data_IF_361044867636
#
_entry.id   IF_361044867636
#
_cell.length_a   1.000
_cell.length_b   1.000
_cell.length_c   1.000
_cell.angle_alpha   90.00
_cell.angle_beta   90.00
_cell.angle_gamma   90.00
#
_symmetry.space_group_name_H-M   'P 1'
#
loop_
_entity.id
_entity.type
_entity.pdbx_description
1 polymer ?
#
# COMPACT_ATOMS: atom_id res chain seq x y z
N UNK A 1 16.44 -19.40 -21.33
CA UNK A 1 16.83 -17.90 -20.86
C UNK A 1 16.01 -16.33 -21.26
N UNK A 2 15.24 -16.25 -21.39
CA UNK A 2 14.37 -15.02 -21.63
C UNK A 2 15.22 -14.23 -21.56
N UNK A 3 16.34 -13.60 -23.34
CA UNK A 3 16.92 -12.39 -22.96
C UNK A 3 16.03 -11.54 -23.22
N UNK A 4 16.25 -10.66 -22.12
CA UNK A 4 15.50 -8.88 -21.42
C UNK A 4 16.43 -8.24 -22.40
N UNK A 5 15.89 -7.92 -23.45
CA UNK A 5 16.40 -6.87 -24.22
C UNK A 5 15.66 -5.89 -24.25
N UNK A 6 16.19 -5.21 -23.64
CA UNK A 6 15.71 -3.81 -23.35
C UNK A 6 15.49 -2.99 -24.63
N UNK A 7 14.20 -1.97 -24.60
CA UNK A 7 14.43 -1.46 -26.14
C UNK A 7 14.11 0.17 -25.15
N UNK A 8 14.34 1.08 -26.44
CA UNK A 8 14.23 2.46 -25.94
C UNK A 8 12.43 3.10 -26.44
N UNK A 9 11.74 3.64 -25.43
CA UNK A 9 10.29 3.89 -25.80
C UNK A 9 10.43 5.60 -24.91
N UNK A 10 9.76 6.02 -26.15
CA UNK A 10 10.07 7.52 -25.68
C UNK A 10 8.17 7.86 -26.14
N UNK A 11 8.06 8.89 -25.16
CA UNK A 11 6.46 8.77 -24.94
C UNK A 11 6.52 10.05 -24.78
N UNK A 12 5.16 10.93 -25.82
CA UNK A 12 4.67 12.84 -25.79
C UNK A 12 3.96 12.37 -24.64
N UNK A 13 4.02 13.15 -23.71
CA UNK A 13 2.89 13.28 -22.72
C UNK A 13 2.46 15.07 -22.51
N UNK A 14 1.03 15.38 -22.37
CA UNK A 14 1.03 16.68 -22.38
C UNK A 14 1.57 17.13 -20.82
N UNK A 15 1.32 18.67 -20.74
CA UNK A 15 1.57 19.21 -19.16
C UNK A 15 0.71 18.70 -18.15
N UNK A 16 -0.36 18.66 -18.52
CA UNK A 16 -1.29 18.08 -17.34
C UNK A 16 -0.80 16.35 -16.72
N UNK A 17 -0.47 15.85 -18.04
CA UNK A 17 -0.17 14.04 -18.00
C UNK A 17 1.41 13.89 -16.92
N UNK A 18 2.02 15.31 -17.40
CA UNK A 18 3.46 14.74 -16.92
C UNK A 18 3.22 15.37 -15.38
N UNK A 19 2.36 16.17 -15.28
CA UNK A 19 2.47 16.83 -13.45
C UNK A 19 1.31 15.78 -12.63
N UNK A 20 0.78 14.40 -13.40
CA UNK A 20 0.69 13.48 -12.44
C UNK A 20 1.05 12.60 -12.66
N UNK A 21 1.93 12.13 -13.34
CA UNK A 21 3.15 11.18 -13.54
C UNK A 21 3.96 11.90 -12.16
N UNK A 22 4.17 12.96 -11.89
CA UNK A 22 5.75 13.71 -10.87
C UNK A 22 4.77 13.53 -9.31
N UNK A 23 3.40 14.02 -9.56
CA UNK A 23 3.24 13.18 -8.01
C UNK A 23 3.00 12.03 -7.66
N UNK A 24 2.69 11.18 -8.70
CA UNK A 24 2.58 9.58 -8.54
C UNK A 24 3.93 9.33 -8.01
N UNK A 25 5.05 9.79 -8.72
CA UNK A 25 6.43 9.73 -8.48
C UNK A 25 6.70 10.04 -7.06
N UNK A 26 6.53 11.18 -6.48
CA UNK A 26 6.66 11.57 -5.50
C UNK A 26 5.58 11.06 -3.87
N UNK A 27 4.74 10.46 -4.43
CA UNK A 27 3.61 9.55 -3.15
C UNK A 27 4.70 8.31 -3.03
N UNK A 28 5.45 7.65 -4.61
CA UNK A 28 5.87 6.71 -4.49
C UNK A 28 7.79 6.52 -3.72
N UNK A 29 8.41 8.04 -3.48
CA UNK A 29 9.23 8.41 -3.37
C UNK A 29 10.16 7.59 -4.27
N UNK A 30 9.89 7.79 -5.63
CA UNK A 30 10.32 7.05 -7.18
C UNK A 30 10.97 8.14 -7.94
N UNK A 31 11.37 7.73 -8.88
CA UNK A 31 11.37 8.80 -10.56
C UNK A 31 10.49 8.41 -11.17
N UNK A 32 9.91 9.15 -11.61
CA UNK A 32 9.13 9.19 -12.57
C UNK A 32 9.13 7.99 -13.51
N UNK A 33 9.93 7.52 -14.49
CA UNK A 33 9.82 6.03 -15.25
C UNK A 33 9.66 5.24 -14.28
N UNK A 34 10.40 4.91 -12.64
CA UNK A 34 10.14 3.99 -12.24
C UNK A 34 8.77 3.77 -11.88
N UNK A 35 8.03 4.82 -11.60
CA UNK A 35 6.49 5.28 -11.18
C UNK A 35 5.27 4.70 -12.17
N UNK A 36 5.81 4.98 -13.62
CA UNK A 36 5.32 4.78 -15.05
C UNK A 36 5.14 3.04 -15.01
N UNK A 37 6.53 2.54 -14.83
CA UNK A 37 6.68 1.00 -15.02
C UNK A 37 5.53 0.47 -14.27
N UNK A 38 5.89 0.43 -12.76
CA UNK A 38 5.19 -0.20 -11.78
C UNK A 38 3.52 -0.10 -11.90
N UNK A 39 3.27 1.64 -12.47
CA UNK A 39 1.81 1.50 -12.28
C UNK A 39 1.11 0.61 -13.81
N UNK A 40 2.35 0.36 -14.64
CA UNK A 40 1.90 -0.38 -15.42
C UNK A 40 2.26 -1.68 -15.51
N UNK A 41 2.70 -2.96 -14.19
CA UNK A 41 3.08 -3.74 -13.80
C UNK A 41 2.03 -3.89 -12.79
N UNK A 42 1.55 -3.30 -12.05
CA UNK A 42 0.04 -3.28 -10.85
C UNK A 42 -1.07 -3.37 -11.88
N UNK A 43 -1.40 -2.40 -13.00
CA UNK A 43 -2.54 -2.77 -14.00
C UNK A 43 -2.85 -3.71 -14.43
N UNK A 44 -1.33 -4.08 -15.44
CA UNK A 44 -1.69 -6.07 -15.48
C UNK A 44 -1.62 -7.03 -14.48
N UNK A 45 -0.75 -6.92 -13.37
CA UNK A 45 -1.04 -7.51 -12.49
C UNK A 45 -2.40 -7.48 -11.81
N UNK A 46 -3.59 -6.57 -11.60
CA UNK A 46 -5.05 -6.58 -11.35
C UNK A 46 -5.39 -6.67 -12.35
N UNK A 47 -5.35 -6.49 -13.77
CA UNK A 47 -5.29 -6.80 -14.37
C UNK A 47 -6.14 -8.86 -15.17
N UNK A 48 -5.39 -9.39 -14.35
CA UNK A 48 -5.96 -10.84 -14.39
C UNK A 48 -7.25 -11.12 -13.53
N UNK A 49 -7.88 -10.19 -12.60
CA UNK A 49 -8.43 -10.57 -11.93
C UNK A 49 -10.23 -10.15 -12.91
N UNK A 50 -10.20 -10.16 -14.29
CA UNK A 50 -10.99 -10.38 -15.13
C UNK A 50 -11.20 -12.11 -15.77
N UNK A 51 -10.06 -12.63 -15.41
CA UNK A 51 -10.16 -13.85 -15.46
C UNK A 51 -10.54 -15.08 -14.48
N UNK A 52 -11.46 -15.48 -14.27
CA UNK A 52 -12.10 -16.21 -13.60
C UNK A 52 -10.98 -17.46 -12.91
N UNK A 53 -11.47 -17.63 -11.26
CA UNK A 53 -10.89 -18.65 -10.60
C UNK A 53 -9.98 -17.53 -9.51
N UNK A 54 -10.53 -16.67 -9.21
CA UNK A 54 -10.12 -16.59 -7.45
C UNK A 54 -10.99 -17.57 -7.11
N UNK A 55 -10.54 -18.97 -6.19
CA UNK A 55 -11.30 -19.92 -5.65
C UNK A 55 -12.29 -19.26 -4.55
N UNK A 56 -13.41 -19.93 -4.73
CA UNK A 56 -14.74 -19.26 -3.69
C UNK A 56 -13.78 -19.22 -2.72
N UNK A 57 -13.88 -17.79 -2.11
CA UNK A 57 -13.73 -17.79 -0.72
C UNK A 57 -14.77 -18.39 0.06
N UNK A 58 -14.58 -19.51 0.55
CA UNK A 58 -15.38 -19.72 1.48
C UNK A 58 -15.54 -19.35 2.85
N UNK A 59 -16.31 -18.81 2.94
CA UNK A 59 -16.47 -18.21 4.19
C UNK A 59 -16.91 -19.47 5.41
N UNK A 60 -15.99 -18.76 5.94
CA UNK A 60 -15.42 -19.54 7.22
C UNK A 60 -16.87 -19.18 8.40
N UNK A 61 -17.41 -20.14 8.73
CA UNK A 61 -18.52 -19.68 9.63
C UNK A 61 -17.90 -19.49 10.98
N UNK A 62 -17.89 -17.56 11.69
CA UNK A 62 -16.99 -17.61 12.46
C UNK A 62 -17.76 -16.04 12.28
N UNK A 63 -17.07 -16.00 14.18
CA UNK A 63 -18.24 -14.48 13.94
C UNK A 63 -16.65 -13.12 14.02
N UNK A 64 -16.95 -12.15 13.59
CA UNK A 64 -15.87 -10.53 12.99
C UNK A 64 -15.03 -10.81 14.99
N UNK A 65 -15.63 -10.98 15.86
CA UNK A 65 -14.69 -10.75 16.90
C UNK A 65 -13.54 -12.11 16.94
N UNK A 66 -13.53 -13.20 16.11
CA UNK A 66 -13.27 -14.31 16.33
C UNK A 66 -11.83 -14.21 15.57
N UNK A 67 -11.99 -13.15 13.77
CA UNK A 67 -11.48 -12.58 13.29
C UNK A 67 -10.49 -11.65 14.17
N UNK A 68 -11.00 -11.48 14.76
CA UNK A 68 -9.64 -10.16 15.86
C UNK A 68 -9.00 -11.00 17.09
N UNK A 69 -8.64 -12.05 17.18
CA UNK A 69 -8.25 -12.69 17.94
C UNK A 69 -6.90 -12.99 18.03
N UNK A 70 -6.57 -12.62 17.21
CA UNK A 70 -4.97 -12.40 16.63
C UNK A 70 -4.29 -11.18 17.49
N UNK A 71 -5.57 -10.00 17.71
CA UNK A 71 -4.93 -8.66 17.84
C UNK A 71 -5.11 -8.84 19.39
N UNK A 72 -5.81 -9.43 20.29
CA UNK A 72 -6.07 -9.45 21.69
C UNK A 72 -4.28 -9.73 22.23
N UNK A 73 -4.03 -8.81 23.32
CA UNK A 73 -2.11 -8.99 23.48
C UNK A 73 -1.46 -8.41 22.72
N UNK A 74 -1.46 -7.96 21.56
CA UNK A 74 -0.84 -7.36 20.71
C UNK A 74 -0.15 -6.42 21.06
N UNK A 75 -0.36 -5.36 22.10
CA UNK A 75 -0.22 -4.39 22.72
C UNK A 75 0.55 -4.45 24.46
N UNK A 76 0.35 -5.72 24.44
CA UNK A 76 0.93 -6.34 25.85
C UNK A 76 2.39 -7.01 26.03
N UNK A 77 3.51 -6.73 24.63
CA UNK A 77 5.02 -6.85 24.81
C UNK A 77 5.53 -5.65 25.91
N UNK A 78 6.55 -6.47 26.99
CA UNK A 78 6.82 -5.72 27.78
C UNK A 78 7.38 -4.90 27.24
N UNK A 79 8.39 -4.85 26.34
CA UNK A 79 9.58 -3.23 25.61
C UNK A 79 8.49 -2.40 24.94
N UNK A 80 6.97 -2.83 24.97
CA UNK A 80 6.18 -1.73 24.34
C UNK A 80 4.92 -1.00 25.36
N UNK A 81 4.73 0.42 25.30
CA UNK A 81 3.78 1.08 26.10
C UNK A 81 2.13 0.01 26.12
N UNK A 82 1.75 -0.83 27.25
CA UNK A 82 1.01 -0.89 26.65
C UNK A 82 -0.43 0.41 27.13
N UNK A 83 0.30 1.30 27.75
CA UNK A 83 -1.11 2.38 27.47
C UNK A 83 -0.44 3.32 26.00
N UNK A 84 -1.13 3.15 25.14
CA UNK A 84 -0.92 4.14 24.07
C UNK A 84 -1.60 5.58 23.75
N UNK A 85 -2.56 5.73 25.03
CA UNK A 85 -2.64 6.92 25.28
C UNK A 85 -1.96 7.68 25.72
N UNK A 86 -1.08 7.51 26.44
CA UNK A 86 0.30 7.95 27.15
C UNK A 86 0.94 8.30 26.32
N UNK A 87 1.14 8.62 25.16
CA UNK A 87 2.48 8.59 24.18
C UNK A 87 3.23 10.42 24.72
N UNK A 88 4.13 10.55 25.73
CA UNK A 88 4.47 11.91 25.68
C UNK A 88 5.00 12.84 24.34
N UNK A 89 5.67 12.25 23.67
CA UNK A 89 5.39 12.87 22.38
C UNK A 89 4.60 13.88 21.69
N UNK A 90 3.61 13.55 21.83
CA UNK A 90 2.18 13.59 21.44
C UNK A 90 1.00 14.28 22.13
N UNK A 91 1.51 14.07 23.69
CA UNK A 91 1.00 15.02 24.40
C UNK A 91 0.81 16.65 24.96
N UNK A 92 2.12 16.97 23.80
CA UNK A 92 2.04 18.41 24.60
C UNK A 92 1.17 19.23 23.73
N UNK A 93 0.18 20.01 24.70
CA UNK A 93 -0.68 20.42 24.76
C UNK A 93 -2.17 20.01 24.15
N UNK A 94 -2.36 18.68 25.10
CA UNK A 94 -3.53 18.02 25.16
C UNK A 94 -4.43 18.79 26.18
N UNK A 95 -5.34 19.51 26.01
CA UNK A 95 -6.39 19.97 26.85
C UNK A 95 -5.83 21.78 27.67
N UNK A 96 -5.02 21.84 26.52
CA UNK A 96 -5.06 23.40 27.02
C UNK A 96 -5.89 24.46 26.07
N UNK A 97 -6.78 25.34 26.51
CA UNK A 97 -7.61 25.89 26.05
C UNK A 97 -7.12 27.49 26.44
#
# INVERSE_FOLDING_TARGET
MEERTTKWFGMRVTPAQKAKIERLAEQHGSIQKAAVLEAVERSLSSGHADSKEEPPIEAQPGSFLEAAGDLIGSIDDPDVPTDLSSNPKHMKDHGKD
#
